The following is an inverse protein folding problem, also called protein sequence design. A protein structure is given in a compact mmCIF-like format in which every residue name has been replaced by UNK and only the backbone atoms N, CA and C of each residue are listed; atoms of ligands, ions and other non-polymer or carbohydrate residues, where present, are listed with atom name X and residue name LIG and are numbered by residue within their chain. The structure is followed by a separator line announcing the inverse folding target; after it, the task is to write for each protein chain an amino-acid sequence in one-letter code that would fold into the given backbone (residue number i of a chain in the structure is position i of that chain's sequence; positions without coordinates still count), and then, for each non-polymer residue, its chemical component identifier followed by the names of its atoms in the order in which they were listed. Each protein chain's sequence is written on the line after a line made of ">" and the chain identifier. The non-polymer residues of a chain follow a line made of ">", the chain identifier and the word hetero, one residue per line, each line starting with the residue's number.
data_IF_620891678622
#
_entry.id   IF_620891678622
#
_cell.length_a   1.000
_cell.length_b   1.000
_cell.length_c   1.000
_cell.angle_alpha   90.00
_cell.angle_beta   90.00
_cell.angle_gamma   90.00
#
_symmetry.space_group_name_H-M   'P 1'
#
loop_
_entity.id
_entity.type
_entity.pdbx_description
1 polymer ?
#
# COMPACT_ATOMS: atom_id res chain seq x y z
N UNK A 1 47.13 -7.51 10.31
CA UNK A 1 46.82 -8.67 9.38
C UNK A 1 45.92 -9.69 10.00
N UNK A 2 44.81 -9.64 9.76
CA UNK A 2 43.46 -10.71 10.83
C UNK A 2 43.94 -12.06 9.67
N UNK A 3 44.21 -12.63 10.25
CA UNK A 3 44.27 -14.04 9.70
C UNK A 3 42.70 -14.79 9.63
N UNK A 4 42.57 -14.72 8.23
CA UNK A 4 41.09 -15.14 7.93
C UNK A 4 41.12 -16.89 7.80
N UNK A 5 40.83 -17.27 9.17
CA UNK A 5 40.52 -18.34 9.93
C UNK A 5 39.65 -19.31 9.07
N UNK A 6 40.24 -20.34 8.35
CA UNK A 6 38.67 -21.32 7.49
C UNK A 6 38.38 -22.18 8.56
N UNK A 7 36.96 -21.90 8.70
CA UNK A 7 36.01 -22.44 9.72
C UNK A 7 35.59 -23.72 8.74
N UNK A 8 35.32 -25.26 9.42
CA UNK A 8 34.50 -26.49 9.46
C UNK A 8 33.29 -26.22 9.65
N UNK A 9 32.62 -27.16 9.30
CA UNK A 9 30.73 -27.04 9.27
C UNK A 9 30.75 -27.53 10.56
N UNK A 10 31.28 -28.24 11.26
CA UNK A 10 31.40 -28.23 12.69
C UNK A 10 31.87 -27.32 14.07
N UNK A 11 32.69 -26.26 13.34
CA UNK A 11 33.32 -25.19 14.23
C UNK A 11 32.25 -24.23 14.30
N UNK A 12 31.33 -24.20 12.62
CA UNK A 12 30.50 -23.22 12.66
C UNK A 12 28.91 -23.51 13.70
N UNK A 13 29.15 -25.07 13.44
CA UNK A 13 27.79 -26.00 14.42
C UNK A 13 27.92 -25.29 15.89
N UNK A 14 28.89 -25.31 16.44
CA UNK A 14 29.29 -25.21 17.35
C UNK A 14 29.23 -23.48 18.06
N UNK A 15 29.73 -22.56 16.97
CA UNK A 15 29.72 -21.17 17.20
C UNK A 15 28.00 -20.68 17.77
N UNK A 16 27.35 -21.37 16.29
CA UNK A 16 26.41 -20.96 16.12
C UNK A 16 25.01 -21.72 17.22
N UNK A 17 26.02 -22.68 17.96
CA UNK A 17 24.73 -23.52 19.02
C UNK A 17 23.66 -24.43 18.39
N UNK A 18 23.99 -24.73 17.18
CA UNK A 18 22.91 -25.58 16.44
C UNK A 18 23.75 -27.15 15.69
N UNK A 19 22.89 -28.08 15.17
CA UNK A 19 22.92 -29.22 14.36
C UNK A 19 23.96 -29.11 13.43
N UNK A 20 25.03 -30.20 13.37
CA UNK A 20 25.70 -29.66 11.95
C UNK A 20 24.54 -29.97 10.61
N UNK A 21 23.10 -30.55 10.61
CA UNK A 21 22.36 -30.97 9.60
C UNK A 21 21.72 -29.21 9.78
N UNK A 22 21.29 -28.49 10.27
CA UNK A 22 20.85 -27.21 10.84
C UNK A 22 21.95 -26.67 9.61
N UNK A 23 22.79 -26.43 10.02
CA UNK A 23 24.51 -25.62 9.06
C UNK A 23 24.05 -26.16 7.49
N UNK A 24 23.50 -27.66 7.36
CA UNK A 24 23.42 -28.00 5.91
C UNK A 24 22.10 -27.39 4.83
N UNK A 25 21.38 -26.63 6.35
CA UNK A 25 19.61 -26.75 5.79
C UNK A 25 19.81 -25.07 5.60
N UNK A 26 21.16 -24.48 6.09
CA UNK A 26 21.35 -22.96 6.08
C UNK A 26 21.90 -22.76 4.89
N UNK A 27 23.09 -23.62 4.60
CA UNK A 27 24.01 -23.31 2.96
C UNK A 27 22.39 -24.12 2.02
N UNK A 28 22.13 -24.90 2.19
CA UNK A 28 20.66 -24.84 0.87
C UNK A 28 19.72 -23.69 0.70
N UNK A 29 19.49 -23.23 1.75
CA UNK A 29 18.73 -22.03 1.66
C UNK A 29 19.19 -20.55 1.48
N UNK A 30 20.52 -20.95 1.22
CA UNK A 30 21.20 -19.64 0.92
C UNK A 30 21.49 -18.66 1.98
N UNK A 31 21.35 -18.73 3.29
CA UNK A 31 21.04 -18.04 4.47
C UNK A 31 22.44 -18.02 4.95
N UNK A 32 23.28 -18.91 5.01
CA UNK A 32 25.27 -19.01 5.07
C UNK A 32 25.39 -18.92 3.86
N UNK A 33 26.76 -17.87 3.70
CA UNK A 33 27.41 -18.24 2.53
C UNK A 33 28.82 -19.50 3.13
N UNK A 34 29.16 -20.11 2.28
CA UNK A 34 30.19 -20.91 2.43
C UNK A 34 31.01 -21.54 1.09
N UNK A 35 32.05 -21.93 1.33
CA UNK A 35 33.06 -22.20 0.19
C UNK A 35 33.32 -23.62 -0.01
N UNK A 36 33.93 -24.37 -0.58
CA UNK A 36 34.16 -25.37 -1.11
C UNK A 36 35.81 -25.89 -0.95
N UNK A 37 36.64 -26.40 -0.62
CA UNK A 37 37.70 -27.10 -0.31
C UNK A 37 38.28 -28.58 -1.23
N UNK A 38 38.04 -28.76 -1.92
CA UNK A 38 37.71 -30.30 -2.55
C UNK A 38 36.54 -30.52 -2.58
N UNK A 39 35.66 -31.95 -1.39
CA UNK A 39 34.75 -32.40 -0.99
C UNK A 39 34.30 -31.84 0.28
N UNK A 40 35.29 -30.87 0.79
CA UNK A 40 34.64 -30.34 2.16
C UNK A 40 34.28 -28.53 2.21
N UNK A 41 33.41 -28.23 2.97
CA UNK A 41 32.71 -27.40 2.82
C UNK A 41 33.39 -26.49 4.04
N UNK A 42 33.60 -24.97 3.49
CA UNK A 42 34.47 -24.44 4.75
C UNK A 42 33.63 -22.52 4.62
N UNK A 43 33.85 -22.29 5.50
CA UNK A 43 33.86 -21.05 6.03
C UNK A 43 34.74 -19.83 6.31
N UNK A 44 34.52 -18.73 6.12
CA UNK A 44 34.84 -17.59 7.01
C UNK A 44 34.62 -17.26 8.32
N UNK A 45 35.17 -16.32 9.10
CA UNK A 45 34.68 -15.68 10.05
C UNK A 45 33.72 -14.72 10.09
N UNK A 46 33.97 -13.55 8.46
CA UNK A 46 33.07 -12.69 8.17
C UNK A 46 31.54 -13.75 7.72
N UNK A 47 31.50 -14.67 7.14
CA UNK A 47 30.56 -15.38 6.61
C UNK A 47 29.21 -15.91 8.23
N UNK A 48 29.80 -16.39 8.92
CA UNK A 48 29.44 -16.50 10.58
C UNK A 48 29.04 -15.08 11.13
N UNK A 49 30.21 -13.99 10.71
CA UNK A 49 29.47 -12.75 11.44
C UNK A 49 28.30 -12.39 10.78
N UNK A 50 28.30 -12.37 9.54
CA UNK A 50 27.57 -11.97 8.35
C UNK A 50 25.92 -12.45 9.08
N UNK A 51 26.03 -13.40 8.92
CA UNK A 51 24.46 -14.55 9.77
C UNK A 51 23.99 -13.91 10.71
N UNK A 52 24.98 -13.96 11.90
CA UNK A 52 24.53 -13.36 13.16
C UNK A 52 23.87 -12.18 12.65
N UNK A 53 25.01 -11.02 12.19
CA UNK A 53 24.18 -9.65 12.03
C UNK A 53 22.82 -9.94 11.61
N UNK A 54 22.48 -10.62 10.15
CA UNK A 54 21.17 -10.59 9.43
C UNK A 54 19.96 -11.20 10.55
N UNK A 55 20.29 -12.40 11.30
CA UNK A 55 19.50 -13.07 12.41
C UNK A 55 18.97 -11.89 12.92
N UNK A 56 20.03 -10.80 14.10
CA UNK A 56 19.52 -10.05 14.87
C UNK A 56 18.92 -9.05 14.49
N UNK A 57 18.56 -8.49 13.10
CA UNK A 57 17.86 -7.80 12.12
C UNK A 57 16.64 -8.12 12.13
N UNK A 58 16.39 -9.54 11.68
CA UNK A 58 14.63 -9.96 11.87
C UNK A 58 13.86 -10.25 13.23
N UNK A 59 14.55 -9.84 14.27
CA UNK A 59 13.58 -9.78 15.57
C UNK A 59 13.24 -8.33 16.02
N UNK A 60 13.96 -7.27 15.03
CA UNK A 60 13.91 -6.41 15.24
C UNK A 60 12.98 -5.42 13.81
N UNK A 61 11.81 -4.89 13.65
CA UNK A 61 11.07 -4.89 12.75
C UNK A 61 11.08 -5.73 11.45
N UNK A 62 9.97 -6.05 10.96
CA UNK A 62 10.10 -6.49 9.46
C UNK A 62 10.31 -5.17 8.61
N UNK A 63 11.46 -5.03 7.90
CA UNK A 63 11.64 -4.76 6.69
C UNK A 63 10.23 -4.43 6.08
N UNK A 64 9.65 -3.63 5.47
CA UNK A 64 8.56 -3.74 4.61
C UNK A 64 9.86 -4.48 3.00
N UNK A 65 9.62 -5.34 2.88
CA UNK A 65 10.31 -6.29 1.82
C UNK A 65 10.22 -5.36 0.17
N UNK A 66 11.17 -5.01 -0.05
CA UNK A 66 10.94 -4.28 -1.44
C UNK A 66 10.97 -5.18 -2.45
N UNK A 67 10.11 -5.40 -3.10
CA UNK A 67 9.76 -6.07 -3.85
C UNK A 67 10.72 -5.84 -5.27
N UNK A 68 11.90 -6.42 -5.26
CA UNK A 68 12.62 -6.53 -6.83
C UNK A 68 12.30 -6.96 -7.61
N UNK A 69 11.02 -6.19 -8.40
CA UNK A 69 10.84 -6.36 -9.21
C UNK A 69 12.24 -6.42 -10.23
N UNK A 70 12.81 -7.47 -10.13
CA UNK A 70 14.40 -7.77 -11.49
C UNK A 70 13.59 -8.16 -13.09
N UNK A 71 12.96 -7.48 -13.83
CA UNK A 71 12.62 -6.65 -15.04
C UNK A 71 14.36 -7.43 -15.70
N UNK A 72 14.70 -8.28 -15.74
CA UNK A 72 15.54 -9.02 -16.96
C UNK A 72 16.24 -8.31 -18.09
N UNK A 73 15.47 -6.88 -18.50
CA UNK A 73 16.40 -6.52 -19.82
C UNK A 73 16.53 -5.46 -19.46
N UNK A 74 17.14 -4.73 -18.39
CA UNK A 74 17.65 -3.34 -17.96
C UNK A 74 18.21 -3.24 -17.26
N UNK A 75 19.99 -3.12 -17.71
CA UNK A 75 21.00 -2.35 -16.50
C UNK A 75 20.23 -1.43 -15.77
N UNK A 76 20.00 -1.34 -14.83
CA UNK A 76 19.95 0.00 -14.24
C UNK A 76 21.11 0.79 -14.33
N UNK A 77 21.56 1.80 -15.02
CA UNK A 77 22.48 3.07 -14.71
C UNK A 77 22.42 3.40 -13.19
N UNK A 78 23.59 3.69 -12.95
CA UNK A 78 23.76 3.75 -11.31
C UNK A 78 22.96 5.14 -10.87
N UNK A 79 22.36 6.11 -11.79
CA UNK A 79 22.43 7.38 -11.66
C UNK A 79 20.49 7.94 -11.23
N UNK A 80 19.65 6.67 -11.63
CA UNK A 80 18.22 7.28 -11.78
C UNK A 80 17.81 7.11 -9.96
N UNK A 81 17.88 8.09 -9.68
CA UNK A 81 17.23 8.06 -8.07
C UNK A 81 16.17 9.39 -8.87
N UNK A 82 14.84 8.99 -8.50
CA UNK A 82 13.78 9.42 -9.10
C UNK A 82 13.17 10.80 -8.95
N UNK A 83 12.97 11.92 -10.04
CA UNK A 83 12.92 13.33 -9.40
C UNK A 83 11.76 13.61 -8.54
N UNK A 84 10.30 12.45 -8.62
CA UNK A 84 9.62 12.31 -8.32
C UNK A 84 9.12 10.77 -7.85
N UNK A 85 8.66 10.75 -6.32
CA UNK A 85 7.79 9.54 -6.11
C UNK A 85 6.43 10.09 -6.15
N UNK A 86 5.74 9.20 -6.22
CA UNK A 86 4.20 9.75 -6.42
C UNK A 86 3.56 7.89 -5.56
N UNK A 87 2.70 7.94 -4.34
CA UNK A 87 2.12 6.86 -3.80
C UNK A 87 0.50 6.98 -3.68
N UNK A 88 0.58 5.68 -4.12
CA UNK A 88 -1.03 5.17 -3.79
C UNK A 88 -1.81 4.03 -4.36
N UNK A 89 -2.76 3.43 -4.99
CA UNK A 89 -3.07 2.26 -5.24
C UNK A 89 -3.82 2.29 -6.13
N UNK A 90 -4.15 3.55 -7.07
CA UNK A 90 -4.97 4.09 -8.68
C UNK A 90 -3.65 3.61 -9.76
N UNK A 91 -4.43 3.06 -10.47
CA UNK A 91 -4.35 3.30 -11.87
C UNK A 91 -4.02 4.15 -13.06
N UNK A 92 -4.46 5.32 -12.09
CA UNK A 92 -4.46 7.16 -12.78
C UNK A 92 -3.58 7.16 -13.02
N UNK A 93 -2.72 6.55 -11.57
CA UNK A 93 -1.27 7.32 -10.86
C UNK A 93 -0.21 7.08 -11.92
N UNK A 94 -0.32 5.18 -12.23
CA UNK A 94 0.65 4.96 -13.20
C UNK A 94 0.43 5.84 -14.77
N UNK A 95 -0.69 6.01 -15.37
CA UNK A 95 -0.79 6.88 -16.53
C UNK A 95 0.22 8.40 -16.34
N UNK A 96 -0.37 8.95 -15.15
CA UNK A 96 0.52 10.23 -14.43
C UNK A 96 1.71 10.00 -14.73
N UNK A 97 2.24 9.13 -14.26
CA UNK A 97 3.73 9.02 -14.16
C UNK A 97 4.13 8.62 -16.03
N UNK A 98 3.43 7.38 -16.22
CA UNK A 98 3.65 7.84 -17.33
C UNK A 98 3.96 9.13 -18.61
N UNK A 99 2.98 9.90 -18.54
CA UNK A 99 3.02 11.51 -19.17
C UNK A 99 3.77 12.41 -18.58
N UNK A 100 4.24 12.23 -16.66
CA UNK A 100 5.77 12.79 -16.14
C UNK A 100 6.84 12.22 -17.17
N UNK A 101 7.10 11.06 -17.40
CA UNK A 101 7.59 10.22 -18.28
C UNK A 101 8.29 10.70 -19.31
N UNK A 102 7.20 10.70 -20.20
CA UNK A 102 7.26 11.61 -21.60
C UNK A 102 7.39 13.20 -21.59
N UNK A 103 6.89 13.74 -20.46
CA UNK A 103 7.53 15.41 -20.63
C UNK A 103 9.12 15.39 -19.75
N UNK A 104 9.56 14.33 -19.85
CA UNK A 104 11.74 13.78 -19.32
C UNK A 104 11.56 14.07 -17.57
N UNK A 105 10.68 13.92 -17.00
CA UNK A 105 10.56 13.96 -15.51
C UNK A 105 10.85 12.40 -15.02
N UNK A 106 11.42 11.85 -13.95
CA UNK A 106 11.61 10.70 -13.91
C UNK A 106 10.87 10.55 -13.15
N UNK A 107 9.57 10.07 -12.98
CA UNK A 107 8.32 9.75 -12.09
C UNK A 107 8.40 8.23 -11.73
N UNK A 108 9.03 7.99 -10.12
CA UNK A 108 8.96 6.86 -9.40
C UNK A 108 7.33 6.60 -8.95
N UNK A 109 7.11 5.34 -8.30
CA UNK A 109 5.74 4.85 -8.03
C UNK A 109 5.81 4.19 -6.80
N UNK A 110 4.98 4.45 -5.85
CA UNK A 110 4.87 3.24 -4.94
C UNK A 110 3.80 2.87 -4.53
N UNK A 111 3.37 1.81 -3.85
CA UNK A 111 2.21 1.62 -3.98
C UNK A 111 1.47 1.45 -2.02
N UNK A 112 2.00 2.69 -1.50
CA UNK A 112 1.77 2.52 -0.26
C UNK A 112 0.08 2.74 0.00
N UNK A 113 -0.49 2.56 1.33
CA UNK A 113 -1.74 2.98 1.84
C UNK A 113 -1.87 4.67 1.59
N UNK A 114 -3.22 5.17 1.82
CA UNK A 114 -3.07 6.63 2.64
C UNK A 114 -2.90 6.82 3.50
N UNK A 115 -2.72 6.15 4.79
CA UNK A 115 -2.03 6.39 5.93
C UNK A 115 -0.73 6.24 5.41
N UNK A 116 -0.21 5.14 5.23
CA UNK A 116 1.44 5.29 5.22
C UNK A 116 2.00 6.15 4.28
N UNK A 117 1.48 6.61 2.74
CA UNK A 117 1.69 7.29 2.45
C UNK A 117 1.85 8.71 2.92
N UNK A 118 0.91 9.33 3.49
CA UNK A 118 1.12 10.60 4.08
C UNK A 118 2.05 10.69 5.55
N UNK A 119 2.55 9.56 6.20
CA UNK A 119 3.49 9.08 7.07
C UNK A 119 5.09 9.20 6.52
N UNK A 120 5.05 8.58 4.71
CA UNK A 120 5.80 8.97 3.92
C UNK A 120 6.62 10.22 3.31
N UNK A 121 5.49 11.02 3.28
CA UNK A 121 5.33 12.50 2.72
C UNK A 121 5.59 13.37 3.90
N UNK A 122 5.41 13.17 4.79
CA UNK A 122 6.09 13.90 5.91
C UNK A 122 7.51 13.80 6.17
N UNK A 123 7.86 12.66 6.23
CA UNK A 123 9.06 12.25 6.26
C UNK A 123 9.96 12.61 4.91
N UNK A 124 9.58 13.10 4.18
CA UNK A 124 10.21 13.30 2.69
C UNK A 124 11.23 12.02 1.81
N UNK A 125 9.76 11.12 2.05
CA UNK A 125 10.81 9.99 1.16
C UNK A 125 9.88 10.12 0.14
N UNK A 126 8.69 10.55 0.01
CA UNK A 126 8.14 10.73 -1.34
C UNK A 126 7.69 12.23 -1.37
N UNK A 127 7.20 12.36 -2.92
CA UNK A 127 6.61 14.06 -3.06
C UNK A 127 5.53 14.61 -3.34
N UNK A 128 4.82 13.10 -3.42
CA UNK A 128 3.12 13.07 -3.63
C UNK A 128 2.56 11.73 -2.89
N UNK A 129 1.17 11.98 -2.12
CA UNK A 129 0.79 10.88 -1.74
C UNK A 129 -1.18 10.92 -1.97
N UNK A 130 -1.21 9.67 -2.51
CA UNK A 130 -2.96 9.95 -3.18
C UNK A 130 -3.79 9.20 -1.67
N UNK A 131 -4.32 10.54 -1.70
CA UNK A 131 -5.01 10.05 -0.34
C UNK A 131 -6.39 10.02 -0.04
N UNK A 132 -7.62 9.43 0.57
CA UNK A 132 -8.62 9.35 0.29
C UNK A 132 -9.21 8.61 1.57
N UNK A 133 -8.67 9.56 2.81
CA UNK A 133 -9.20 8.83 4.41
C UNK A 133 -10.30 10.04 4.52
N UNK A 134 -11.49 9.36 5.41
CA UNK A 134 -12.85 9.69 5.55
C UNK A 134 -12.27 9.88 7.04
N UNK A 135 -13.01 11.04 7.57
CA UNK A 135 -12.79 10.70 9.27
C UNK A 135 -14.80 11.31 9.62
N UNK A 136 -15.56 10.62 8.92
CA UNK A 136 -16.66 11.06 9.40
C UNK A 136 -17.70 12.05 8.97
N UNK A 137 -17.00 13.49 8.32
CA UNK A 137 -17.14 14.28 8.23
C UNK A 137 -16.80 14.84 7.14
N UNK A 138 -15.11 15.03 6.49
CA UNK A 138 -14.75 15.39 5.39
C UNK A 138 -13.55 14.57 5.02
N UNK A 139 -12.98 15.05 3.63
CA UNK A 139 -11.93 13.67 3.29
C UNK A 139 -10.80 14.59 3.09
N UNK A 140 -9.74 13.53 3.73
CA UNK A 140 -8.29 13.95 3.57
C UNK A 140 -7.93 14.92 4.65
N UNK A 141 -8.21 16.28 5.03
CA UNK A 141 -7.82 17.62 5.59
C UNK A 141 -7.63 17.38 6.81
N UNK A 142 -8.45 16.84 7.82
CA UNK A 142 -8.48 16.58 9.64
C UNK A 142 -7.10 15.23 9.75
N UNK A 143 -6.59 14.67 8.55
CA UNK A 143 -5.84 13.27 8.53
C UNK A 143 -4.54 13.92 8.11
N UNK A 144 -4.68 14.76 7.44
CA UNK A 144 -3.50 15.67 6.95
C UNK A 144 -2.68 16.08 8.09
N UNK A 145 -3.54 17.42 8.72
CA UNK A 145 -3.58 18.48 10.04
C UNK A 145 -2.83 17.12 11.04
N UNK A 146 -3.18 16.40 10.93
CA UNK A 146 -2.64 15.30 12.32
C UNK A 146 -1.59 14.04 12.18
N UNK A 147 -1.45 14.07 10.85
CA UNK A 147 -0.17 12.82 10.44
C UNK A 147 0.99 14.03 10.17
N UNK A 148 0.74 15.09 9.59
CA UNK A 148 1.91 16.15 8.92
C UNK A 148 1.88 17.17 9.95
N UNK A 149 1.98 17.51 11.42
CA UNK A 149 1.74 18.61 12.12
C UNK A 149 3.44 19.09 11.75
N UNK A 150 2.87 20.69 11.70
CA UNK A 150 3.70 21.90 11.53
C UNK A 150 4.31 21.84 10.09
N UNK A 151 3.61 20.88 8.90
CA UNK A 151 4.37 20.97 7.50
C UNK A 151 3.20 21.58 6.33
N UNK A 152 2.93 22.23 6.05
CA UNK A 152 1.92 22.96 4.96
C UNK A 152 1.79 22.28 3.76
N UNK A 153 0.50 21.94 3.61
CA UNK A 153 0.35 21.16 2.57
C UNK A 153 -0.89 21.29 1.82
N UNK A 154 -0.59 20.76 0.40
CA UNK A 154 -1.81 21.00 -0.91
C UNK A 154 -2.40 20.03 -0.64
N UNK A 155 -3.87 20.03 -1.12
CA UNK A 155 -4.84 19.31 -1.34
C UNK A 155 -5.07 19.12 -2.83
N UNK A 156 -4.96 18.71 -3.95
CA UNK A 156 -5.04 18.65 -5.72
C UNK A 156 -6.19 17.07 -5.62
N UNK A 157 -7.21 17.76 -5.82
CA UNK A 157 -8.04 16.66 -6.41
C UNK A 157 -7.54 15.92 -7.48
N UNK A 158 -7.61 14.55 -7.90
CA UNK A 158 -7.40 13.34 -8.66
C UNK A 158 -8.69 12.69 -9.40
N UNK A 159 -9.71 12.51 -8.17
CA UNK A 159 -10.99 12.44 -8.62
C UNK A 159 -12.16 12.09 -7.48
N UNK A 160 -13.36 11.78 -7.62
CA UNK A 160 -14.26 11.35 -6.79
C UNK A 160 -14.79 9.85 -7.17
N UNK A 161 -15.19 8.96 -6.07
CA UNK A 161 -15.46 7.45 -6.11
C UNK A 161 -16.60 7.20 -5.22
N UNK A 162 -17.74 6.73 -5.65
CA UNK A 162 -18.18 5.83 -4.74
C UNK A 162 -17.72 4.76 -3.67
N UNK A 163 -17.88 5.23 -2.56
CA UNK A 163 -17.36 3.78 -1.76
C UNK A 163 -18.89 2.76 -1.75
N UNK A 164 -18.67 1.47 -0.92
CA UNK A 164 -20.15 0.93 -0.63
C UNK A 164 -20.01 -0.08 0.08
N UNK A 165 -20.95 -1.12 0.32
CA UNK A 165 -20.69 -2.21 0.67
C UNK A 165 -20.88 -3.06 -0.39
N UNK A 166 -20.06 -4.62 -0.74
CA UNK A 166 -20.00 -5.64 -1.67
C UNK A 166 -21.20 -6.59 -0.66
N UNK A 167 -21.92 -7.01 -1.56
CA UNK A 167 -22.88 -7.84 -0.83
C UNK A 167 -23.09 -8.67 -1.94
N UNK A 168 -23.49 -10.18 -1.59
CA UNK A 168 -24.07 -11.71 -2.63
C UNK A 168 -25.09 -11.24 -3.74
N UNK A 169 -24.73 -11.55 -5.12
CA UNK A 169 -25.94 -10.82 -5.82
C UNK A 169 -27.07 -11.77 -5.64
N UNK A 170 -28.58 -10.50 -5.68
CA UNK A 170 -29.13 -10.73 -5.03
C UNK A 170 -29.65 -9.60 -3.44
N UNK A 171 -28.77 -9.36 -3.04
CA UNK A 171 -28.45 -8.98 -1.52
C UNK A 171 -29.42 -10.06 -0.40
N UNK A 172 -29.09 -11.06 -0.32
CA UNK A 172 -29.94 -12.42 0.04
C UNK A 172 -30.27 -12.06 1.82
N UNK A 173 -29.29 -10.75 2.35
CA UNK A 173 -29.69 -10.57 3.75
C UNK A 173 -30.17 -9.20 3.83
N UNK A 174 -30.40 -8.93 2.48
CA UNK A 174 -31.37 -7.12 2.28
C UNK A 174 -30.60 -5.98 3.02
N UNK A 175 -29.15 -5.58 3.19
CA UNK A 175 -28.54 -5.06 3.74
C UNK A 175 -28.90 -4.18 2.65
N UNK A 176 -29.19 -2.30 3.57
CA UNK A 176 -29.03 -1.53 3.05
C UNK A 176 -28.27 -0.30 3.96
N UNK A 177 -28.12 -0.24 4.49
CA UNK A 177 -26.97 0.54 4.95
C UNK A 177 -25.69 0.31 6.07
N UNK A 178 -25.08 1.31 6.88
CA UNK A 178 -24.21 1.31 7.95
C UNK A 178 -25.00 0.55 9.32
N UNK A 179 -26.47 0.86 9.50
CA UNK A 179 -27.11 0.43 10.35
C UNK A 179 -26.63 -1.11 10.21
N UNK A 180 -27.40 -2.22 9.10
CA UNK A 180 -26.82 -3.54 9.13
C UNK A 180 -25.62 -3.52 10.32
N UNK A 181 -25.19 -3.44 10.23
CA UNK A 181 -23.68 -3.40 10.80
C UNK A 181 -23.88 -3.83 12.58
N UNK A 182 -25.27 -3.38 12.79
CA UNK A 182 -25.24 -3.75 14.12
C UNK A 182 -26.34 -5.17 14.31
N UNK A 183 -26.65 -5.83 13.18
CA UNK A 183 -27.35 -7.14 13.30
C UNK A 183 -26.41 -8.17 12.95
N UNK A 184 -26.68 -8.99 14.35
CA UNK A 184 -25.64 -10.32 14.66
C UNK A 184 -25.77 -11.72 13.42
N UNK A 185 -26.44 -11.93 12.31
CA UNK A 185 -26.59 -12.19 11.96
C UNK A 185 -25.68 -11.83 10.22
N UNK A 186 -24.81 -10.89 10.26
CA UNK A 186 -24.33 -10.91 9.14
C UNK A 186 -22.31 -10.80 9.97
N UNK A 187 -21.83 -10.58 8.69
CA UNK A 187 -20.67 -11.15 8.64
C UNK A 187 -19.61 -10.33 7.92
N UNK A 188 -18.77 -9.83 7.82
CA UNK A 188 -17.91 -8.98 7.42
C UNK A 188 -16.42 -9.31 7.25
N UNK A 189 -15.89 -8.90 5.96
CA UNK A 189 -14.54 -8.90 5.44
C UNK A 189 -14.01 -7.65 5.42
N UNK A 190 -12.65 -7.56 5.89
CA UNK A 190 -12.28 -6.58 6.83
C UNK A 190 -10.63 -6.04 5.79
N UNK A 191 -10.13 -4.94 5.80
CA UNK A 191 -8.67 -4.91 5.21
C UNK A 191 -7.87 -4.32 6.72
N UNK A 192 -6.38 -4.53 5.88
CA UNK A 192 -5.54 -4.35 7.23
C UNK A 192 -5.33 -2.88 7.75
N UNK A 193 -4.93 -2.90 8.89
CA UNK A 193 -4.75 -1.68 9.28
C UNK A 193 -4.10 -0.68 8.73
N UNK A 194 -4.80 1.24 8.85
CA UNK A 194 -4.06 1.84 7.86
C UNK A 194 -4.51 1.85 6.29
N UNK A 195 -6.07 1.28 6.29
CA UNK A 195 -6.17 0.64 4.73
C UNK A 195 -7.41 1.65 5.18
N UNK A 196 -7.87 2.73 4.10
CA UNK A 196 -8.86 3.82 3.75
C UNK A 196 -10.26 3.29 4.51
N UNK A 197 -10.59 1.55 3.85
CA UNK A 197 -11.65 1.22 3.73
C UNK A 197 -12.03 0.57 5.55
N UNK A 198 -10.84 0.14 6.23
CA UNK A 198 -10.53 -0.10 7.44
C UNK A 198 -10.71 1.05 8.22
N UNK A 199 -10.60 2.48 7.78
CA UNK A 199 -10.25 3.44 8.86
C UNK A 199 -11.72 4.17 8.70
N UNK A 200 -12.75 3.40 7.54
CA UNK A 200 -13.80 4.30 7.21
C UNK A 200 -14.50 3.17 7.65
N UNK A 201 -14.94 2.08 8.14
CA UNK A 201 -15.70 0.64 8.92
C UNK A 201 -15.02 1.20 10.78
N UNK A 202 -14.00 1.28 10.99
CA UNK A 202 -14.05 2.00 12.10
C UNK A 202 -14.35 3.44 12.48
N UNK A 203 -14.58 3.89 11.51
CA UNK A 203 -15.16 5.64 12.27
C UNK A 203 -16.80 5.82 12.29
N UNK A 204 -17.04 4.23 11.30
CA UNK A 204 -18.84 4.48 10.93
C UNK A 204 -19.28 3.42 12.37
N UNK A 205 -18.48 2.18 12.70
CA UNK A 205 -18.68 1.61 14.05
C UNK A 205 -18.42 2.47 15.38
N UNK A 206 -17.36 3.51 15.31
CA UNK A 206 -17.90 4.70 16.61
C UNK A 206 -18.87 5.20 16.03
N UNK A 207 -19.51 6.23 15.30
CA UNK A 207 -20.61 6.58 15.20
C UNK A 207 -22.03 5.84 15.25
N UNK A 208 -21.91 4.79 15.25
CA UNK A 208 -23.23 4.07 15.42
C UNK A 208 -22.94 3.05 16.90
N UNK A 209 -21.63 3.27 17.98
CA UNK A 209 -21.57 2.78 18.67
C UNK A 209 -21.89 1.52 19.08
N UNK A 210 -21.00 0.84 18.35
CA UNK A 210 -20.77 -0.77 17.77
C UNK A 210 -19.24 -1.16 18.17
N UNK A 211 -18.91 -1.54 19.54
CA UNK A 211 -17.85 -2.04 19.59
C UNK A 211 -17.62 -3.06 18.49
N UNK A 212 -15.95 -2.83 17.70
CA UNK A 212 -15.43 -3.78 17.12
C UNK A 212 -15.46 -5.28 17.06
N UNK A 213 -15.64 -5.39 18.05
CA UNK A 213 -15.53 -7.05 18.99
C UNK A 213 -17.19 -7.93 18.68
N UNK A 214 -18.10 -7.22 18.87
CA UNK A 214 -19.19 -7.69 18.58
C UNK A 214 -19.53 -7.59 17.08
N UNK A 215 -18.37 -7.12 16.39
CA UNK A 215 -18.76 -7.68 14.55
C UNK A 215 -18.26 -8.64 13.96
N UNK A 216 -19.13 -9.73 13.75
CA UNK A 216 -18.46 -10.52 13.28
C UNK A 216 -17.73 -10.68 12.31
N UNK A 217 -16.42 -11.25 12.46
CA UNK A 217 -15.55 -11.09 11.25
C UNK A 217 -14.86 -9.97 10.63
N UNK A 218 -14.60 -8.98 11.61
CA UNK A 218 -14.24 -8.03 12.14
C UNK A 218 -12.55 -8.14 11.73
N UNK A 219 -11.97 -9.20 12.34
CA UNK A 219 -10.48 -9.72 12.11
C UNK A 219 -10.06 -10.54 11.11
N UNK A 220 -11.37 -10.77 10.65
CA UNK A 220 -10.92 -11.58 8.52
C UNK A 220 -10.36 -10.65 8.01
N UNK A 221 -9.08 -10.48 7.50
CA UNK A 221 -8.20 -9.72 7.07
C UNK A 221 -7.88 -10.00 5.50
N UNK A 222 -8.34 -9.12 4.53
CA UNK A 222 -7.97 -9.42 3.31
C UNK A 222 -7.22 -8.80 2.57
N UNK A 223 -6.21 -9.10 1.60
CA UNK A 223 -5.38 -8.04 1.23
C UNK A 223 -5.45 -7.14 -0.19
N UNK A 224 -7.03 -7.33 -1.06
CA UNK A 224 -7.00 -6.02 -1.67
C UNK A 224 -8.44 -6.20 -1.71
N UNK A 225 -9.15 -5.35 -2.42
CA UNK A 225 -10.82 -4.94 -2.81
C UNK A 225 -11.22 -5.94 -3.29
N UNK A 226 -10.63 -6.43 -4.68
CA UNK A 226 -10.73 -7.61 -5.85
C UNK A 226 -10.99 -9.03 -4.62
N UNK A 227 -9.92 -9.44 -3.53
CA UNK A 227 -10.16 -10.46 -3.13
C UNK A 227 -11.14 -10.57 -2.03
N UNK A 228 -11.62 -9.01 -1.66
CA UNK A 228 -13.03 -9.36 -0.70
C UNK A 228 -14.17 -9.25 -1.32
N UNK A 229 -13.74 -9.07 -2.64
CA UNK A 229 -15.03 -8.62 -3.50
C UNK A 229 -15.48 -10.25 -4.11
N UNK A 230 -14.65 -10.94 -4.62
CA UNK A 230 -14.49 -12.35 -4.95
C UNK A 230 -14.98 -13.42 -4.14
N UNK A 231 -14.31 -12.75 -2.17
CA UNK A 231 -14.71 -14.15 -1.48
C UNK A 231 -16.60 -13.40 -0.92
N UNK A 232 -16.87 -12.25 -1.01
CA UNK A 232 -18.10 -11.90 -1.02
C UNK A 232 -19.12 -12.85 -1.97
N UNK A 233 -18.78 -12.66 -3.18
CA UNK A 233 -19.33 -13.59 -4.46
C UNK A 233 -19.24 -14.57 -4.35
N UNK A 234 -18.06 -15.33 -3.23
CA UNK A 234 -18.25 -16.84 -2.93
C UNK A 234 -19.05 -17.04 -1.75
N UNK A 235 -19.45 -16.36 -1.14
CA UNK A 235 -20.28 -16.70 -0.05
C UNK A 235 -19.62 -16.79 1.41
N UNK A 236 -18.14 -16.10 1.34
CA UNK A 236 -17.54 -16.45 2.71
C UNK A 236 -17.48 -15.36 3.71
N UNK A 237 -18.45 -14.46 3.05
CA UNK A 237 -19.06 -13.30 4.35
C UNK A 237 -20.06 -12.81 3.86
N UNK A 238 -21.32 -11.63 4.52
CA UNK A 238 -21.61 -11.13 3.84
C UNK A 238 -21.87 -9.74 3.26
N UNK A 239 -20.52 -8.89 3.31
CA UNK A 239 -20.19 -7.62 3.59
C UNK A 239 -18.61 -7.69 3.53
N UNK A 240 -18.21 -6.36 2.66
CA UNK A 240 -16.68 -6.17 2.56
C UNK A 240 -16.97 -4.30 2.02
N UNK A 241 -16.27 -3.22 2.75
CA UNK A 241 -16.30 -1.88 2.61
C UNK A 241 -15.32 -2.16 1.26
N UNK A 242 -15.88 -1.73 0.09
CA UNK A 242 -14.82 -1.62 -1.56
C UNK A 242 -15.33 0.36 -2.29
N UNK A 243 -14.72 0.12 -3.11
CA UNK A 243 -14.68 1.44 -4.65
C UNK A 243 -16.08 0.37 -5.41
N UNK A 244 -17.09 1.33 -6.14
CA UNK A 244 -18.02 0.67 -6.84
C UNK A 244 -17.28 0.25 -8.26
N UNK A 245 -16.26 0.79 -8.93
CA UNK A 245 -15.19 0.63 -9.75
C UNK A 245 -15.23 -0.84 -9.87
N UNK A 246 -14.53 -1.66 -8.15
CA UNK A 246 -14.09 -3.04 -8.01
C UNK A 246 -15.65 -4.00 -8.40
N UNK A 247 -16.52 -3.58 -7.74
CA UNK A 247 -17.55 -4.36 -7.79
C UNK A 247 -17.96 -5.09 -9.73
N UNK A 248 -17.98 -3.65 -10.30
CA UNK A 248 -18.14 -4.00 -11.66
C UNK A 248 -17.55 -5.07 -12.16
N UNK A 249 -15.59 -5.65 -12.03
CA UNK A 249 -15.27 -6.49 -12.68
C UNK A 249 -15.70 -7.97 -11.56
N UNK A 250 -16.05 -8.17 -10.94
CA UNK A 250 -16.68 -9.62 -9.86
C UNK A 250 -18.18 -9.97 -10.29
N UNK A 251 -18.25 -10.68 -11.19
CA UNK A 251 -19.54 -11.81 -11.47
C UNK A 251 -20.36 -11.65 -10.40
N UNK A 252 -21.66 -12.26 -9.81
CA UNK A 252 -22.36 -12.80 -8.76
C UNK A 252 -22.17 -11.43 -7.79
N UNK A 253 -21.59 -10.38 -7.48
CA UNK A 253 -21.61 -9.03 -6.60
C UNK A 253 -22.78 -8.18 -7.01
N UNK A 254 -23.51 -7.84 -6.10
CA UNK A 254 -24.43 -6.47 -5.95
C UNK A 254 -23.36 -5.31 -5.05
N UNK A 255 -23.70 -3.76 -5.46
CA UNK A 255 -23.29 -3.00 -5.11
C UNK A 255 -24.39 -2.37 -3.90
N UNK A 256 -23.76 -2.04 -2.54
CA UNK A 256 -24.46 -0.69 -2.04
C UNK A 256 -23.61 0.62 -2.03
N UNK A 257 -24.38 1.40 -2.32
CA UNK A 257 -23.12 2.47 -2.77
C UNK A 257 -23.88 3.31 -1.08
N UNK A 258 -22.67 3.93 -0.60
CA UNK A 258 -23.07 4.26 1.06
C UNK A 258 -22.49 5.91 1.12
N UNK A 259 -21.54 5.98 0.25
CA UNK A 259 -20.94 7.63 0.37
C UNK A 259 -19.93 7.65 -0.94
N UNK A 260 -19.65 9.09 -1.44
CA UNK A 260 -19.22 9.71 -2.09
C UNK A 260 -17.87 9.91 -1.47
N UNK A 261 -16.66 9.09 -1.88
CA UNK A 261 -15.01 9.67 -1.37
C UNK A 261 -14.32 10.79 -1.99
N UNK A 262 -13.77 11.69 -1.67
CA UNK A 262 -12.95 12.53 -2.42
C UNK A 262 -11.59 12.13 -2.41
N UNK A 263 -10.34 11.50 -3.86
CA UNK A 263 -9.29 10.98 -3.93
C UNK A 263 -8.80 11.89 -4.41
N UNK A 264 -7.54 12.92 -3.20
CA UNK A 264 -6.46 13.89 -3.46
C UNK A 264 -5.68 13.44 -3.51
N UNK A 265 -4.40 14.58 -4.83
CA UNK A 265 -2.82 14.47 -4.38
C UNK A 265 -2.63 14.95 -3.21
N UNK A 266 -1.80 14.66 -2.13
CA UNK A 266 -0.80 15.64 -1.09
C UNK A 266 0.27 15.75 -1.60
N UNK A 267 0.87 17.01 -1.17
CA UNK A 267 2.20 17.44 -1.77
C UNK A 267 2.41 18.08 -0.44
N UNK A 268 3.68 18.77 -0.22
CA UNK A 268 4.23 19.62 0.84
C UNK A 268 4.20 20.67 0.18
N UNK A 269 3.60 22.05 0.64
CA UNK A 269 3.33 23.49 -0.37
C UNK A 269 5.47 23.55 -0.57
N UNK A 270 6.33 23.63 0.29
CA UNK A 270 7.34 23.75 -0.18
C UNK A 270 7.71 23.26 -1.22
N UNK A 271 6.93 22.10 -1.71
CA UNK A 271 7.74 21.24 -2.78
C UNK A 271 6.62 22.41 -4.78
N UNK A 272 5.65 22.98 -4.06
CA UNK A 272 5.51 23.62 -5.31
C UNK A 272 5.91 24.34 -6.47
N UNK A 273 6.86 24.95 -6.22
CA UNK A 273 8.06 25.42 -6.99
C UNK A 273 8.71 24.51 -7.83
N UNK A 274 8.98 23.39 -7.26
CA UNK A 274 10.18 22.47 -7.99
C UNK A 274 10.02 21.77 -9.59
N UNK A 275 10.60 22.09 -10.50
CA UNK A 275 9.88 21.61 -11.77
C UNK A 275 9.55 20.33 -12.00
N UNK A 276 9.36 19.12 -11.08
CA UNK A 276 8.56 17.92 -10.81
C UNK A 276 7.00 18.37 -10.65
N UNK A 277 7.31 19.15 -9.77
CA UNK A 277 5.36 19.02 -9.33
C UNK A 277 4.83 20.18 -10.02
N UNK A 278 5.73 20.82 -10.28
CA UNK A 278 4.98 22.43 -11.74
C UNK A 278 4.50 21.19 -12.79
N UNK A 279 5.26 20.49 -13.62
CA UNK A 279 4.98 19.59 -14.51
C UNK A 279 3.86 18.63 -14.33
N UNK A 280 3.76 17.96 -13.04
CA UNK A 280 2.62 17.11 -12.69
C UNK A 280 1.11 18.05 -12.86
N UNK A 281 1.22 18.93 -11.87
CA UNK A 281 -0.22 19.84 -12.09
C UNK A 281 -0.48 20.22 -13.24
N UNK A 282 0.69 20.57 -14.06
CA UNK A 282 0.65 21.16 -15.79
C UNK A 282 -0.19 20.15 -16.40
N UNK A 283 0.32 18.50 -16.29
CA UNK A 283 -0.20 17.10 -16.79
C UNK A 283 -1.51 17.14 -16.46
N UNK A 284 -2.01 17.28 -15.16
CA UNK A 284 -3.29 17.18 -14.45
C UNK A 284 -4.77 18.40 -15.41
N UNK A 285 -4.18 19.27 -16.19
CA UNK A 285 -4.55 20.12 -16.31
C UNK A 285 -5.06 20.02 -18.17
N UNK A 286 -4.60 19.25 -18.31
CA UNK A 286 -4.11 18.42 -20.18
C UNK A 286 -5.82 18.12 -20.19
N UNK A 287 -5.92 18.44 -21.49
CA UNK A 287 -7.12 17.77 -21.94
C UNK A 287 -6.77 16.28 -22.21
N UNK A 288 -5.30 15.98 -22.92
CA UNK A 288 -5.29 14.43 -23.35
C UNK A 288 -5.03 13.67 -22.07
N UNK A 289 -4.22 13.97 -20.78
CA UNK A 289 -4.69 13.42 -19.54
C UNK A 289 -6.11 12.99 -19.32
N UNK A 290 -6.82 14.42 -18.85
CA UNK A 290 -8.34 14.31 -18.64
C UNK A 290 -9.57 12.84 -18.95
N UNK A 291 -8.80 13.45 -20.86
CA UNK A 291 -9.84 12.14 -21.63
C UNK A 291 -9.47 10.99 -21.67
N UNK A 292 -7.80 10.29 -21.26
CA UNK A 292 -7.60 9.10 -20.74
C UNK A 292 -8.14 8.87 -19.37
N UNK A 293 -8.47 9.23 -18.47
CA UNK A 293 -8.82 9.57 -17.23
C UNK A 293 -10.60 9.09 -17.08
N UNK A 294 -10.56 9.97 -17.96
CA UNK A 294 -12.67 9.55 -17.92
C UNK A 294 -12.80 8.35 -18.74
N UNK A 295 -11.99 7.65 -19.21
CA UNK A 295 -12.03 6.55 -19.43
C UNK A 295 -12.19 5.10 -18.94
N UNK A 296 -12.13 5.50 -17.67
CA UNK A 296 -11.58 4.43 -16.45
C UNK A 296 -13.03 4.69 -15.67
N UNK A 297 -13.70 3.61 -15.98
CA UNK A 297 -14.99 3.34 -15.11
C UNK A 297 -15.32 4.12 -13.66
N UNK A 298 -16.19 4.45 -13.11
CA UNK A 298 -16.48 4.19 -11.88
C UNK A 298 -15.66 5.53 -10.85
N UNK A 299 -15.00 6.27 -11.97
CA UNK A 299 -14.71 7.58 -10.80
C UNK A 299 -15.04 8.94 -11.95
N UNK A 300 -15.47 9.96 -10.97
CA UNK A 300 -15.73 11.33 -11.42
C UNK A 300 -14.74 12.26 -11.22
N UNK A 301 -14.05 12.88 -12.27
CA UNK A 301 -12.84 14.02 -12.58
C UNK A 301 -13.39 15.17 -12.56
N UNK A 302 -14.82 15.34 -11.93
CA UNK A 302 -14.96 16.98 -12.54
C UNK A 302 -14.30 17.88 -12.08
N UNK A 303 -13.18 18.15 -10.74
CA UNK A 303 -12.57 18.48 -10.53
C UNK A 303 -11.37 17.97 -10.23
N UNK A 304 -11.09 17.43 -11.11
CA UNK A 304 -9.34 17.26 -11.39
C UNK A 304 -8.36 18.26 -11.61
N UNK A 305 -7.27 18.06 -10.85
CA UNK A 305 -6.10 19.23 -11.08
C UNK A 305 -6.50 20.40 -10.40
N UNK A 306 -7.75 20.43 -9.53
CA UNK A 306 -8.14 21.77 -8.38
C UNK A 306 -7.23 21.30 -7.23
N UNK A 307 -7.20 22.61 -6.94
CA UNK A 307 -6.85 22.73 -5.72
C UNK A 307 -7.60 22.75 -4.72
N UNK A 308 -7.52 22.42 -4.11
CA UNK A 308 -9.24 22.11 -2.83
C UNK A 308 -8.83 22.64 -1.77
N UNK A 309 -7.97 22.27 -0.94
CA UNK A 309 -7.35 23.00 -0.19
C UNK A 309 -5.87 23.31 0.24
N UNK A 310 -5.52 24.29 1.71
CA UNK A 310 -4.34 24.27 1.67
C UNK A 310 -4.70 24.28 3.39
N UNK A 311 -4.14 23.27 4.08
CA UNK A 311 -3.64 23.10 5.33
C UNK A 311 -2.52 22.61 6.18
#
# INVERSE_FOLDING_TARGET
>A
MAQNQSLSTQEVADILHVSKSTIYDLIRKGEIHSYKIGRKVRFTQDDVDAYIARSRHEHSTRPVQRVDTHSTLLTPKETDVPDLIISGQDVVLDILANYLQQEGVNAGRTYLSSFEGLLALYQDHIQVAACHLFDGEDCNASFVRSLMPGVPALLVNLSYRTQGFYVQKGNPKNIRGWQDLSRQDISVLNRRVGSSSRILLDVQLKKLGIPASELQGYDRIMSSHLTMAAAIAAGEADIAIGTERVSRQVENLDFIPLLEERFDLVMQKKAMNSEPIKKLLEILNTPAFRREAAHFSGNDYRDLGKIIMEV
#
